data_IF_226569605251
#
_entry.id   IF_226569605251
#
_cell.length_a   1.000
_cell.length_b   1.000
_cell.length_c   1.000
_cell.angle_alpha   90.00
_cell.angle_beta   90.00
_cell.angle_gamma   90.00
#
_symmetry.space_group_name_H-M   'P 1'
#
loop_
_entity.id
_entity.type
_entity.pdbx_description
1 polymer ?
#
# COMPACT_ATOMS: atom_id res chain seq x y z
N UNK A 1 34.23 -19.99 32.61
CA UNK A 1 32.94 -20.74 32.56
C UNK A 1 32.48 -20.48 34.28
N UNK A 2 30.83 -19.99 34.23
CA UNK A 2 30.42 -19.70 35.91
C UNK A 2 30.81 -18.34 35.80
N UNK A 3 29.96 -17.27 35.73
CA UNK A 3 28.49 -16.87 36.03
C UNK A 3 27.99 -17.62 36.80
N UNK A 4 28.30 -16.59 38.21
CA UNK A 4 27.15 -16.29 39.09
C UNK A 4 27.88 -15.56 40.52
N UNK A 5 27.49 -14.60 41.07
CA UNK A 5 27.75 -14.56 42.49
C UNK A 5 28.32 -12.56 42.37
N UNK A 6 28.15 -12.25 41.34
CA UNK A 6 28.10 -10.52 41.58
C UNK A 6 26.79 -9.38 41.24
N UNK A 7 25.62 -10.19 41.42
CA UNK A 7 24.36 -9.58 41.63
C UNK A 7 23.58 -9.35 43.16
N UNK A 8 24.97 -9.05 43.78
CA UNK A 8 24.73 -8.51 44.98
C UNK A 8 24.01 -7.38 45.25
N UNK A 9 22.85 -6.70 45.14
CA UNK A 9 22.30 -5.90 46.17
C UNK A 9 22.75 -4.44 46.02
N UNK A 10 22.21 -3.89 44.76
CA UNK A 10 21.42 -2.55 44.65
C UNK A 10 20.14 -2.43 45.90
N UNK A 11 20.19 -1.56 46.67
CA UNK A 11 19.22 -1.59 47.56
C UNK A 11 17.71 -0.92 47.23
N UNK A 12 16.84 -1.83 47.39
CA UNK A 12 15.25 -1.55 46.72
C UNK A 12 14.76 -0.31 47.16
N UNK A 13 15.44 0.91 47.34
CA UNK A 13 15.04 2.21 47.51
C UNK A 13 14.96 3.07 47.21
N UNK A 14 15.41 2.85 45.56
CA UNK A 14 15.46 3.89 44.14
C UNK A 14 14.66 3.39 43.25
N UNK A 15 14.06 2.26 42.89
CA UNK A 15 12.84 1.86 42.28
C UNK A 15 12.12 2.00 41.89
N UNK A 16 11.41 3.17 43.15
CA UNK A 16 9.73 3.13 43.90
C UNK A 16 9.29 4.27 43.04
N UNK A 17 10.11 5.83 42.74
CA UNK A 17 9.41 6.77 42.22
C UNK A 17 9.77 7.45 40.92
N UNK A 18 8.60 6.26 39.83
CA UNK A 18 8.31 6.71 38.56
C UNK A 18 7.34 5.78 37.75
N UNK A 19 6.20 5.89 38.63
CA UNK A 19 4.89 5.80 37.98
C UNK A 19 3.89 6.34 38.78
N UNK A 20 3.54 7.98 38.87
CA UNK A 20 2.88 8.59 39.37
C UNK A 20 2.00 9.19 37.62
N UNK A 21 0.53 9.15 37.53
CA UNK A 21 -0.23 10.04 36.80
C UNK A 21 -0.65 8.44 35.57
N UNK A 22 -2.01 8.03 35.65
CA UNK A 22 -2.96 8.83 35.82
C UNK A 22 -3.81 7.94 36.07
N UNK A 23 -4.48 7.72 37.19
CA UNK A 23 -5.94 7.16 37.92
C UNK A 23 -6.96 7.64 37.44
N UNK A 24 -7.87 8.12 36.38
CA UNK A 24 -8.60 8.79 35.88
C UNK A 24 -9.81 8.10 37.03
N UNK A 25 -10.46 9.25 38.26
CA UNK A 25 -11.54 8.68 38.56
C UNK A 25 -12.69 9.07 37.75
N UNK A 26 -13.82 7.44 37.76
CA UNK A 26 -14.60 7.12 37.14
C UNK A 26 -15.65 6.08 38.06
N UNK A 27 -16.14 6.83 39.09
CA UNK A 27 -17.62 6.36 40.07
C UNK A 27 -18.28 7.09 39.88
N UNK A 28 -18.71 6.70 38.38
CA UNK A 28 -20.11 6.97 38.44
C UNK A 28 -21.19 6.05 38.70
N UNK A 29 -21.30 5.48 39.45
CA UNK A 29 -22.42 4.30 39.25
C UNK A 29 -23.54 4.30 38.74
N UNK A 30 -23.52 4.23 37.29
CA UNK A 30 -24.24 4.00 36.37
C UNK A 30 -25.02 2.78 36.18
N UNK A 31 -26.16 2.25 36.67
CA UNK A 31 -26.62 1.18 36.96
C UNK A 31 -26.78 0.37 35.48
N UNK A 32 -25.77 -0.33 35.52
CA UNK A 32 -25.47 -0.96 33.72
C UNK A 32 -26.58 -1.51 33.45
N UNK A 33 -27.43 -0.70 32.20
CA UNK A 33 -28.51 -1.36 31.32
C UNK A 33 -28.19 -2.76 30.83
N UNK A 34 -29.27 -3.67 31.03
CA UNK A 34 -29.01 -5.69 30.13
C UNK A 34 -28.27 -5.35 28.63
N UNK A 35 -27.06 -5.78 28.58
CA UNK A 35 -26.95 -5.98 27.76
C UNK A 35 -27.52 -7.07 26.68
N UNK A 36 -27.39 -7.03 25.22
CA UNK A 36 -27.81 -7.70 24.20
C UNK A 36 -27.45 -9.05 24.49
N UNK A 37 -27.84 -10.08 24.97
CA UNK A 37 -27.56 -11.32 25.15
C UNK A 37 -27.61 -12.53 23.80
N UNK A 38 -28.41 -12.09 22.84
CA UNK A 38 -28.79 -12.73 21.94
C UNK A 38 -28.97 -12.47 20.48
N UNK A 39 -28.12 -13.07 19.11
CA UNK A 39 -28.42 -12.39 18.02
C UNK A 39 -26.87 -11.59 17.83
N UNK A 40 -25.85 -11.69 18.46
CA UNK A 40 -24.79 -10.78 18.60
C UNK A 40 -23.91 -11.04 17.47
N UNK A 41 -23.95 -12.38 16.88
CA UNK A 41 -22.89 -12.93 15.77
C UNK A 41 -23.97 -12.48 14.50
N UNK A 42 -25.36 -13.01 14.39
CA UNK A 42 -26.12 -11.73 13.09
C UNK A 42 -25.63 -10.36 12.90
N UNK A 43 -26.03 -9.89 14.05
CA UNK A 43 -25.64 -8.54 14.18
C UNK A 43 -24.29 -7.94 13.42
N UNK A 44 -23.46 -8.71 13.80
CA UNK A 44 -22.01 -8.68 13.30
C UNK A 44 -21.52 -9.40 11.95
N UNK A 45 -22.08 -9.85 11.86
CA UNK A 45 -22.07 -10.91 10.20
C UNK A 45 -22.65 -9.54 9.25
N UNK A 46 -23.98 -9.07 9.36
CA UNK A 46 -24.59 -8.26 8.77
C UNK A 46 -23.51 -6.72 8.24
N UNK A 47 -23.30 -6.23 9.96
CA UNK A 47 -22.45 -5.02 9.58
C UNK A 47 -21.18 -5.36 9.12
N UNK A 48 -20.14 -6.61 9.23
CA UNK A 48 -19.14 -6.78 8.31
C UNK A 48 -19.41 -7.23 7.09
N UNK A 49 -20.43 -7.58 6.69
CA UNK A 49 -20.90 -7.35 5.19
C UNK A 49 -20.92 -5.98 4.34
N UNK A 50 -21.87 -5.51 5.08
CA UNK A 50 -21.96 -4.01 4.36
C UNK A 50 -20.38 -3.51 4.27
N UNK A 51 -19.59 -3.85 5.50
CA UNK A 51 -18.07 -3.08 5.12
C UNK A 51 -17.57 -3.58 4.33
N UNK A 52 -17.37 -5.01 4.09
CA UNK A 52 -16.57 -5.84 2.88
C UNK A 52 -16.80 -5.48 1.48
N UNK A 53 -18.74 -4.83 1.47
CA UNK A 53 -18.76 -4.59 0.27
C UNK A 53 -18.38 -3.52 -0.10
N UNK A 54 -18.24 -2.28 0.77
CA UNK A 54 -17.87 -1.20 0.40
C UNK A 54 -15.98 -0.91 0.11
N UNK A 55 -15.44 -1.88 0.93
CA UNK A 55 -14.23 -1.45 1.25
C UNK A 55 -13.81 -2.15 -0.50
N UNK A 56 -14.35 -3.35 -1.05
CA UNK A 56 -14.12 -3.86 -2.23
C UNK A 56 -14.44 -3.11 -3.08
N UNK A 57 -15.43 -2.06 -3.44
CA UNK A 57 -16.09 -1.26 -4.18
C UNK A 57 -14.94 -0.40 -4.11
N UNK A 58 -14.63 0.10 -3.14
CA UNK A 58 -13.39 1.35 -3.32
C UNK A 58 -12.09 0.97 -3.68
N UNK A 59 -11.70 -0.26 -3.16
CA UNK A 59 -10.40 -1.03 -3.84
C UNK A 59 -10.39 -1.32 -5.47
N UNK A 60 -11.63 -1.87 -5.84
CA UNK A 60 -11.86 -1.64 -7.39
C UNK A 60 -11.72 -0.27 -8.10
N UNK A 61 -12.48 0.42 -7.37
CA UNK A 61 -12.18 2.29 -7.85
C UNK A 61 -11.16 2.62 -8.16
N UNK A 62 -10.22 2.48 -6.95
CA UNK A 62 -8.79 2.83 -6.96
C UNK A 62 -7.79 1.99 -7.42
N UNK A 63 -8.25 0.68 -7.72
CA UNK A 63 -7.36 0.38 -8.92
C UNK A 63 -7.77 0.76 -10.43
N UNK A 64 -8.83 0.91 -10.81
CA UNK A 64 -9.59 1.43 -12.04
C UNK A 64 -8.59 2.93 -11.97
N UNK A 65 -9.04 3.83 -11.66
CA UNK A 65 -8.22 5.10 -11.43
C UNK A 65 -7.26 5.38 -11.63
N UNK A 66 -6.24 4.40 -10.66
CA UNK A 66 -4.72 5.08 -10.72
C UNK A 66 -4.10 4.09 -11.21
N UNK A 67 -4.72 2.94 -11.45
CA UNK A 67 -3.60 1.84 -12.32
C UNK A 67 -4.27 2.13 -14.08
N UNK A 68 -5.35 1.48 -14.21
CA UNK A 68 -5.83 0.81 -15.36
C UNK A 68 -6.06 1.94 -16.28
N UNK A 69 -6.90 3.20 -15.66
CA UNK A 69 -6.91 4.50 -17.01
C UNK A 69 -5.73 5.42 -16.86
N UNK A 70 -4.66 5.43 -16.28
CA UNK A 70 -3.00 6.36 -16.57
C UNK A 70 -2.60 5.04 -17.54
N UNK A 71 -2.78 4.26 -17.32
CA UNK A 71 -2.16 3.22 -18.32
C UNK A 71 -2.73 2.92 -20.08
N UNK A 72 -4.03 3.29 -19.94
CA UNK A 72 -4.72 3.39 -21.36
C UNK A 72 -4.57 4.82 -21.85
N UNK A 73 -4.56 5.87 -20.93
CA UNK A 73 -4.27 7.51 -21.61
C UNK A 73 -2.84 7.45 -21.85
N UNK A 74 -1.82 7.16 -21.53
CA UNK A 74 -0.15 6.88 -21.94
C UNK A 74 -0.35 5.98 -23.84
N UNK A 75 -1.34 4.93 -23.73
CA UNK A 75 -1.15 4.61 -24.79
C UNK A 75 -1.80 4.97 -25.69
N UNK A 76 -2.64 5.63 -25.48
CA UNK A 76 -3.78 6.66 -26.42
C UNK A 76 -3.02 8.53 -26.55
N UNK A 77 -1.84 8.41 -25.64
CA UNK A 77 -1.02 9.77 -25.65
C UNK A 77 -0.13 9.36 -26.55
N UNK A 78 0.30 8.31 -26.77
CA UNK A 78 1.39 7.59 -27.58
C UNK A 78 1.01 8.08 -29.40
N UNK A 79 -0.04 7.41 -29.48
CA UNK A 79 -0.20 7.12 -30.54
C UNK A 79 -1.03 8.64 -31.10
N UNK A 80 -0.85 9.37 -30.53
CA UNK A 80 -1.76 10.71 -31.11
C UNK A 80 -1.00 11.44 -31.61
N UNK A 81 0.39 11.62 -31.75
CA UNK A 81 1.23 12.02 -32.31
C UNK A 81 2.49 11.43 -32.68
N UNK A 82 2.14 10.24 -33.25
CA UNK A 82 3.45 9.02 -33.45
C UNK A 82 2.94 9.49 -35.05
N UNK A 83 4.50 9.27 -35.70
CA UNK A 83 5.01 9.25 -36.96
C UNK A 83 5.64 8.52 -36.84
N UNK A 84 5.22 6.99 -37.64
CA UNK A 84 5.84 6.19 -38.29
C UNK A 84 6.69 5.77 -38.73
N UNK A 85 6.77 7.35 -39.47
CA UNK A 85 7.82 7.06 -40.80
C UNK A 85 9.27 7.15 -40.22
N UNK A 86 8.83 8.42 -39.06
CA UNK A 86 9.83 8.87 -38.67
C UNK A 86 10.57 8.51 -37.72
N UNK A 87 9.88 7.71 -37.13
CA UNK A 87 10.35 6.59 -36.21
C UNK A 87 11.50 5.53 -36.71
N UNK A 88 10.63 5.25 -37.71
CA UNK A 88 11.37 4.37 -38.81
C UNK A 88 12.93 4.66 -39.22
N UNK A 89 12.64 5.97 -39.97
CA UNK A 89 14.14 6.64 -40.58
C UNK A 89 15.17 6.55 -39.21
N UNK A 90 14.48 7.21 -37.85
CA UNK A 90 15.46 7.22 -36.00
C UNK A 90 16.03 5.33 -36.28
N UNK A 91 15.36 4.81 -36.15
CA UNK A 91 15.89 3.29 -36.29
C UNK A 91 16.90 2.97 -37.22
N UNK A 92 16.35 2.72 -38.68
CA UNK A 92 17.06 2.70 -39.40
C UNK A 92 18.45 3.05 -39.64
N UNK A 93 18.65 4.52 -39.31
CA UNK A 93 19.80 4.63 -39.02
C UNK A 93 20.69 4.73 -38.31
N UNK A 94 19.97 3.61 -37.14
CA UNK A 94 20.69 3.18 -36.21
C UNK A 94 21.22 1.89 -36.37
N UNK A 95 21.11 1.36 -37.60
CA UNK A 95 21.49 -0.07 -38.22
C UNK A 95 21.02 -1.51 -37.57
N UNK A 96 19.46 -0.85 -36.94
CA UNK A 96 19.19 -2.36 -36.23
C UNK A 96 18.39 -3.23 -36.94
N UNK A 97 17.94 -2.39 -38.09
CA UNK A 97 17.17 -3.41 -39.64
C UNK A 97 18.29 -4.22 -39.97
N UNK A 98 17.81 -5.31 -40.26
CA UNK A 98 18.50 -6.61 -41.00
C UNK A 98 17.91 -6.24 -42.81
N UNK A 99 17.17 -5.62 -42.83
CA UNK A 99 16.44 -5.76 -44.13
C UNK A 99 16.53 -4.37 -44.80
N UNK A 100 16.78 -3.16 -43.88
CA UNK A 100 16.86 -2.11 -44.59
C UNK A 100 18.10 -1.32 -44.08
N UNK A 101 18.92 -0.79 -45.12
CA UNK A 101 20.05 -0.36 -44.96
C UNK A 101 19.77 1.29 -44.02
N UNK A 102 21.24 1.64 -43.73
CA UNK A 102 20.79 3.06 -43.14
C UNK A 102 21.38 3.93 -44.36
N UNK A 103 20.20 5.47 -44.82
CA UNK A 103 20.47 6.15 -45.54
C UNK A 103 21.78 7.06 -45.76
N UNK A 104 22.70 6.64 -45.03
CA UNK A 104 24.01 7.38 -45.45
C UNK A 104 24.95 6.21 -45.99
N UNK A 105 24.67 4.87 -46.16
CA UNK A 105 25.31 3.97 -46.46
C UNK A 105 24.87 3.77 -47.87
N UNK A 106 25.36 4.62 -48.91
CA UNK A 106 25.64 4.00 -50.50
C UNK A 106 26.11 2.74 -50.40
N UNK A 107 25.50 1.72 -51.50
CA UNK A 107 26.11 0.31 -51.87
C UNK A 107 27.24 0.94 -52.56
N UNK A 108 28.43 0.83 -51.90
CA UNK A 108 29.80 0.39 -52.78
C UNK A 108 29.56 -0.71 -53.23
N UNK A 109 29.28 -0.74 -54.74
CA UNK A 109 29.50 -1.91 -56.12
C UNK A 109 30.64 -2.16 -55.85
#
# INVERSE_FOLDING_TARGET
>A
MAQEAATRRLPHSLLRHLRSSSRSSLDTTMSLTKPVMRGLLTSQIKRQLVIATVLSGVAVAGWKILVQNPRKQLYADFYKDYDAQAEFDRIRNLGLFQSCRPDGEEAEE
#
